data_IF_091323921837
#
_entry.id   IF_091323921837
#
_cell.length_a   1.000
_cell.length_b   1.000
_cell.length_c   1.000
_cell.angle_alpha   90.00
_cell.angle_beta   90.00
_cell.angle_gamma   90.00
#
_symmetry.space_group_name_H-M   'P 1'
#
loop_
_entity.id
_entity.type
_entity.pdbx_description
1 polymer ?
#
# COMPACT_ATOMS: atom_id res chain seq x y z
N UNK A 1 -0.44 19.92 60.16
CA UNK A 1 0.49 19.53 58.94
C UNK A 1 0.65 17.86 58.82
N UNK A 2 -0.16 17.45 59.94
CA UNK A 2 -0.82 15.79 59.59
C UNK A 2 -1.61 15.63 58.75
N UNK A 3 -3.00 16.17 58.66
CA UNK A 3 -3.69 16.44 57.86
C UNK A 3 -3.66 16.27 55.98
N UNK A 4 -2.09 17.23 56.32
CA UNK A 4 -1.62 17.75 54.67
C UNK A 4 -0.79 16.56 54.10
N UNK A 5 -0.87 15.71 54.61
CA UNK A 5 0.45 14.81 54.62
C UNK A 5 -0.90 13.06 54.60
N UNK A 6 -2.01 13.08 55.11
CA UNK A 6 -2.82 12.08 54.80
C UNK A 6 -3.88 12.07 53.55
N UNK A 7 -4.10 13.76 53.48
CA UNK A 7 -4.64 13.90 52.10
C UNK A 7 -3.54 13.00 51.12
N UNK A 8 -2.12 13.56 51.12
CA UNK A 8 -1.06 13.03 50.01
C UNK A 8 -1.15 11.88 49.90
N UNK A 9 -0.81 11.32 50.90
CA UNK A 9 -0.96 9.52 50.95
C UNK A 9 -2.35 8.83 50.50
N UNK A 10 -3.47 9.90 50.82
CA UNK A 10 -4.74 8.72 49.99
C UNK A 10 -4.74 9.08 48.87
N UNK A 11 -4.41 10.58 47.99
CA UNK A 11 -3.94 10.83 46.62
C UNK A 11 -2.73 9.67 45.97
N UNK A 12 -1.86 9.38 46.54
CA UNK A 12 -1.09 8.88 46.11
C UNK A 12 -1.15 7.51 46.06
N UNK A 13 -1.97 6.97 46.98
CA UNK A 13 -2.37 5.11 47.23
C UNK A 13 -3.80 5.32 46.06
N UNK A 14 -4.54 6.21 45.80
CA UNK A 14 -5.87 6.19 44.34
C UNK A 14 -5.02 6.44 43.21
N UNK A 15 -3.73 7.13 43.03
CA UNK A 15 -2.90 6.99 41.56
C UNK A 15 -2.14 5.67 41.43
N UNK A 16 -1.47 5.19 42.71
CA UNK A 16 -0.71 3.99 42.95
C UNK A 16 -2.09 2.33 41.93
N UNK A 17 -2.81 2.40 42.82
CA UNK A 17 -4.45 1.96 42.19
C UNK A 17 -4.58 1.35 41.13
N UNK A 18 -4.41 2.82 40.52
CA UNK A 18 -5.00 3.31 38.99
C UNK A 18 -3.81 3.25 38.16
N UNK A 19 -2.58 3.22 38.77
CA UNK A 19 -1.50 2.59 38.26
C UNK A 19 -1.50 1.19 37.85
N UNK A 20 -1.65 0.38 39.02
CA UNK A 20 -1.78 -1.40 39.05
C UNK A 20 -2.51 -2.04 37.87
N UNK A 21 -3.67 -1.24 37.73
CA UNK A 21 -5.10 -1.77 37.22
C UNK A 21 -4.61 -1.69 35.58
N UNK A 22 -4.39 -0.35 34.90
CA UNK A 22 -3.40 0.06 33.63
C UNK A 22 -2.44 -1.18 33.55
N UNK A 23 -1.27 -1.38 34.47
CA UNK A 23 -0.40 -1.97 34.36
C UNK A 23 -1.34 -3.41 33.71
N UNK A 24 -1.88 -4.39 34.78
CA UNK A 24 -2.72 -5.59 34.54
C UNK A 24 -3.19 -5.28 32.91
N UNK A 25 -3.56 -4.69 32.76
CA UNK A 25 -4.73 -4.17 31.60
C UNK A 25 -3.47 -4.46 30.10
N UNK A 26 -2.59 -3.94 30.76
CA UNK A 26 -1.10 -3.89 29.81
C UNK A 26 -0.59 -5.45 29.40
N UNK A 27 -0.58 -6.40 31.04
CA UNK A 27 -0.33 -7.53 30.53
C UNK A 27 -0.93 -8.18 29.69
N UNK A 28 -2.36 -8.49 30.33
CA UNK A 28 -3.50 -9.11 29.54
C UNK A 28 -3.25 -8.69 28.20
N UNK A 29 -3.22 -7.57 27.25
CA UNK A 29 -3.17 -6.70 26.28
C UNK A 29 -1.49 -7.55 25.67
N UNK A 30 -0.86 -7.87 25.76
CA UNK A 30 0.85 -7.92 25.65
C UNK A 30 0.27 -9.72 25.35
N UNK A 31 -0.25 -10.80 26.67
CA UNK A 31 -0.65 -12.15 26.26
C UNK A 31 -1.32 -12.14 24.70
N UNK A 32 -2.55 -11.58 24.68
CA UNK A 32 -3.18 -11.23 23.53
C UNK A 32 -2.61 -11.33 22.08
N UNK A 33 -1.49 -10.28 22.10
CA UNK A 33 -0.65 -10.00 20.94
C UNK A 33 0.31 -10.80 20.64
N UNK A 34 0.46 -11.59 21.70
CA UNK A 34 1.88 -12.74 21.97
C UNK A 34 1.12 -14.44 20.79
N UNK A 35 -0.07 -14.04 21.31
CA UNK A 35 -1.40 -15.50 20.91
C UNK A 35 -1.45 -14.85 19.14
N UNK A 36 -1.61 -13.64 19.06
CA UNK A 36 -2.04 -12.98 17.88
C UNK A 36 -0.94 -13.41 17.14
N UNK A 37 0.22 -12.75 17.20
CA UNK A 37 1.33 -12.92 16.38
C UNK A 37 2.09 -14.24 16.10
N UNK A 38 1.60 -15.43 17.35
CA UNK A 38 1.97 -16.71 16.89
C UNK A 38 0.87 -17.04 15.54
N UNK A 39 -0.26 -16.72 15.64
CA UNK A 39 -1.75 -17.29 14.72
C UNK A 39 -0.92 -16.95 13.60
N UNK A 40 -0.59 -15.40 13.61
CA UNK A 40 -0.41 -14.92 12.53
C UNK A 40 1.04 -15.50 11.66
N UNK A 41 2.47 -16.12 12.35
CA UNK A 41 3.42 -16.72 11.67
C UNK A 41 3.08 -17.96 11.57
N UNK A 42 1.81 -18.48 12.20
CA UNK A 42 1.73 -19.51 11.27
C UNK A 42 1.07 -19.67 9.97
N UNK A 43 -0.25 -18.54 9.81
CA UNK A 43 -0.56 -18.78 8.81
C UNK A 43 0.20 -18.37 7.39
N UNK A 44 1.58 -16.82 7.80
CA UNK A 44 3.06 -17.05 6.79
C UNK A 44 3.16 -17.61 6.60
N UNK A 45 3.85 -18.88 7.56
CA UNK A 45 4.62 -19.99 7.20
C UNK A 45 3.75 -21.36 6.27
N UNK A 46 2.42 -21.61 6.44
CA UNK A 46 1.63 -22.06 5.77
C UNK A 46 1.44 -21.56 4.07
N UNK A 47 1.53 -19.92 4.24
CA UNK A 47 1.25 -19.13 2.79
C UNK A 47 2.87 -19.32 1.95
N UNK A 48 3.66 -19.35 2.83
CA UNK A 48 5.23 -19.37 2.05
C UNK A 48 5.10 -20.91 1.61
N UNK A 49 4.94 -21.83 2.33
CA UNK A 49 4.89 -23.16 1.60
C UNK A 49 4.21 -23.50 0.47
N UNK A 50 2.90 -22.88 0.85
CA UNK A 50 2.22 -23.02 -0.86
C UNK A 50 2.84 -22.38 -1.84
N UNK A 51 2.95 -20.79 -1.77
CA UNK A 51 4.12 -20.29 -2.94
C UNK A 51 5.14 -21.25 -3.26
N UNK A 52 5.77 -21.35 -2.57
CA UNK A 52 7.23 -22.34 -2.60
C UNK A 52 6.77 -24.05 -3.73
N UNK A 53 5.62 -24.36 -3.62
CA UNK A 53 4.99 -25.64 -3.98
C UNK A 53 4.35 -24.73 -5.37
N UNK A 54 3.68 -24.03 -5.19
CA UNK A 54 3.22 -23.50 -6.73
C UNK A 54 4.42 -23.31 -7.64
N UNK A 55 5.50 -22.20 -7.29
CA UNK A 55 6.62 -21.90 -7.69
C UNK A 55 7.32 -23.22 -8.88
N UNK A 56 8.02 -24.32 -7.63
CA UNK A 56 8.14 -25.70 -8.39
C UNK A 56 6.95 -25.87 -9.33
N UNK A 57 5.58 -26.07 -9.12
CA UNK A 57 4.92 -26.61 -10.43
C UNK A 57 4.98 -25.66 -11.64
N UNK A 58 5.22 -24.64 -11.55
CA UNK A 58 5.77 -23.64 -12.51
C UNK A 58 6.90 -23.59 -13.31
N UNK A 59 7.97 -23.77 -12.40
CA UNK A 59 8.72 -24.26 -12.77
C UNK A 59 9.32 -25.51 -13.50
N UNK A 60 8.23 -26.06 -13.41
CA UNK A 60 7.90 -27.68 -13.98
C UNK A 60 7.16 -27.86 -15.53
N UNK A 61 6.81 -25.95 -15.48
CA UNK A 61 6.26 -26.24 -16.90
C UNK A 61 6.64 -25.06 -17.52
N UNK A 62 7.68 -24.88 -17.41
CA UNK A 62 9.01 -23.90 -18.04
C UNK A 62 9.61 -24.52 -19.15
N UNK A 63 9.86 -26.06 -18.74
CA UNK A 63 10.17 -27.34 -20.03
C UNK A 63 9.97 -27.15 -21.28
N UNK A 64 8.59 -26.96 -21.11
CA UNK A 64 8.03 -27.12 -22.64
C UNK A 64 7.19 -26.11 -23.00
N UNK A 65 7.69 -25.12 -23.22
CA UNK A 65 7.74 -24.22 -24.76
C UNK A 65 8.57 -23.17 -25.73
N UNK A 66 9.54 -23.85 -25.90
CA UNK A 66 10.19 -23.33 -27.02
C UNK A 66 9.50 -23.67 -28.26
N UNK A 67 9.28 -23.33 -29.05
CA UNK A 67 9.88 -22.36 -30.32
C UNK A 67 9.90 -21.14 -30.56
N UNK A 68 11.21 -20.70 -30.99
CA UNK A 68 11.79 -19.25 -31.64
C UNK A 68 10.38 -19.26 -32.65
N UNK A 69 9.79 -18.29 -32.70
CA UNK A 69 9.67 -17.46 -34.14
C UNK A 69 9.99 -15.85 -33.93
N UNK A 70 11.30 -15.55 -34.92
CA UNK A 70 11.26 -14.76 -35.75
C UNK A 70 10.53 -14.32 -36.81
N UNK A 71 9.74 -13.26 -36.80
CA UNK A 71 8.91 -12.92 -38.12
C UNK A 71 8.52 -11.33 -37.74
N UNK A 72 9.21 -10.37 -38.51
CA UNK A 72 9.33 -9.25 -39.30
C UNK A 72 7.97 -8.40 -38.79
N UNK A 73 7.66 -6.80 -38.93
CA UNK A 73 6.82 -6.28 -38.77
C UNK A 73 5.48 -6.10 -39.96
N UNK A 74 4.65 -6.95 -39.45
CA UNK A 74 3.49 -6.82 -40.38
C UNK A 74 2.46 -5.82 -40.13
N UNK A 75 1.98 -4.92 -40.52
CA UNK A 75 0.75 -4.13 -40.04
C UNK A 75 -0.38 -4.42 -39.92
N UNK A 76 -0.22 -5.33 -39.07
CA UNK A 76 -1.93 -5.42 -38.44
C UNK A 76 -2.62 -4.54 -37.43
N UNK A 77 -3.21 -3.93 -37.62
CA UNK A 77 -3.91 -2.60 -37.13
C UNK A 77 -4.85 -3.75 -36.07
N UNK A 78 -4.62 -4.32 -35.26
CA UNK A 78 -5.45 -4.73 -33.56
C UNK A 78 -5.09 -4.42 -33.00
N UNK A 79 -6.48 -3.61 -32.11
CA UNK A 79 -6.45 -2.89 -31.46
C UNK A 79 -6.36 -4.02 -30.09
N UNK A 80 -5.44 -3.76 -29.49
CA UNK A 80 -5.06 -4.73 -28.03
C UNK A 80 -6.15 -3.91 -26.79
N UNK A 81 -6.59 -4.70 -25.97
CA UNK A 81 -6.95 -3.67 -24.50
C UNK A 81 -5.78 -3.20 -23.46
N UNK A 82 -5.75 -2.10 -23.26
CA UNK A 82 -4.67 -1.12 -21.98
C UNK A 82 -4.83 -1.82 -21.29
N UNK A 83 -4.39 -2.69 -20.47
CA UNK A 83 -4.21 -3.40 -19.03
C UNK A 83 -3.86 -2.42 -18.13
N UNK A 84 -4.68 -3.00 -17.03
CA UNK A 84 -4.47 -1.68 -15.75
C UNK A 84 -3.04 -2.04 -14.96
N UNK A 85 -2.74 -0.86 -14.72
CA UNK A 85 -0.91 -0.73 -14.07
C UNK A 85 -1.39 0.53 -13.46
N UNK A 86 -2.26 0.80 -12.82
CA UNK A 86 -2.91 1.64 -11.56
C UNK A 86 -2.32 0.27 -9.95
N UNK A 87 -1.38 1.46 -9.67
CA UNK A 87 -0.71 0.87 -7.91
C UNK A 87 0.45 -0.15 -8.50
N UNK A 88 0.69 -0.33 -9.68
CA UNK A 88 1.82 -1.43 -9.57
C UNK A 88 3.26 -0.41 -9.82
N UNK A 89 4.55 -1.01 -9.26
CA UNK A 89 5.40 -0.52 -9.71
C UNK A 89 5.78 -0.13 -11.23
N UNK A 90 6.53 1.04 -11.53
CA UNK A 90 7.27 1.19 -12.90
C UNK A 90 7.73 -0.06 -13.52
N UNK A 91 8.78 -0.42 -13.11
CA UNK A 91 9.13 -1.39 -13.66
C UNK A 91 8.18 -2.88 -14.03
N UNK A 92 7.14 -3.48 -13.05
CA UNK A 92 6.11 -4.86 -13.42
C UNK A 92 5.04 -3.79 -14.61
N UNK A 93 4.88 -2.61 -14.77
CA UNK A 93 4.18 -2.15 -15.68
C UNK A 93 4.57 -2.06 -17.17
N UNK A 94 6.07 -1.82 -17.01
CA UNK A 94 6.58 -1.64 -18.23
C UNK A 94 6.72 -3.24 -18.67
N UNK A 95 7.04 -4.26 -18.08
CA UNK A 95 6.97 -5.80 -18.34
C UNK A 95 5.28 -5.97 -19.10
N UNK A 96 4.10 -5.44 -18.41
CA UNK A 96 3.19 -6.17 -18.81
C UNK A 96 2.51 -5.19 -20.08
N UNK A 97 2.58 -4.13 -19.93
CA UNK A 97 2.29 -2.87 -21.12
C UNK A 97 3.64 -3.87 -22.61
N UNK A 98 4.64 -4.35 -22.68
CA UNK A 98 5.56 -4.95 -23.48
C UNK A 98 5.10 -6.47 -23.73
N UNK A 99 4.17 -7.10 -23.07
CA UNK A 99 3.44 -8.45 -22.99
C UNK A 99 2.59 -8.16 -23.67
N UNK A 100 1.50 -6.99 -23.63
CA UNK A 100 0.26 -6.39 -23.90
C UNK A 100 0.76 -5.86 -25.58
N UNK A 101 1.88 -5.62 -25.65
CA UNK A 101 2.30 -5.16 -26.95
C UNK A 101 2.16 -3.80 -27.02
N UNK A 102 2.57 -3.20 -25.90
CA UNK A 102 2.31 -1.74 -25.98
C UNK A 102 3.18 -1.05 -25.40
N UNK A 103 3.82 -0.11 -25.73
CA UNK A 103 4.97 0.87 -25.06
C UNK A 103 4.94 1.42 -23.55
N UNK A 104 5.74 1.43 -22.66
CA UNK A 104 5.64 3.00 -22.17
C UNK A 104 6.27 4.18 -22.40
N UNK A 105 5.22 5.01 -22.68
CA UNK A 105 5.31 6.43 -23.04
C UNK A 105 5.64 7.51 -22.09
N UNK A 106 5.32 8.65 -22.34
CA UNK A 106 5.56 9.63 -20.94
C UNK A 106 5.35 9.02 -19.42
N UNK A 107 6.65 9.02 -18.97
CA UNK A 107 6.51 9.11 -17.62
C UNK A 107 6.39 9.65 -16.76
N UNK A 108 5.19 10.49 -15.84
CA UNK A 108 5.28 11.81 -15.40
C UNK A 108 5.32 11.28 -13.69
N UNK A 109 6.82 12.13 -13.12
CA UNK A 109 6.52 11.92 -11.87
C UNK A 109 5.52 12.87 -10.77
N UNK A 110 4.70 12.91 -10.02
CA UNK A 110 3.60 13.66 -9.43
C UNK A 110 3.86 13.78 -7.96
N UNK A 111 4.02 14.92 -7.41
CA UNK A 111 4.03 15.05 -5.83
C UNK A 111 2.93 15.33 -5.60
N UNK A 112 2.81 13.93 -4.59
CA UNK A 112 1.05 13.28 -3.81
C UNK A 112 1.40 12.81 -2.61
N UNK A 113 0.65 13.57 -1.34
CA UNK A 113 0.20 12.99 -0.75
C UNK A 113 -0.30 11.30 -0.16
N UNK A 114 0.48 10.37 -0.44
CA UNK A 114 0.59 8.77 -0.59
C UNK A 114 -0.77 8.27 0.11
N UNK A 115 -1.64 7.39 -0.60
CA UNK A 115 -3.05 7.08 -0.19
C UNK A 115 -2.49 6.24 0.18
N UNK A 116 -3.45 5.16 1.16
CA UNK A 116 -3.17 3.69 1.56
C UNK A 116 -3.29 3.01 1.03
N UNK A 117 -1.96 2.16 0.88
CA UNK A 117 -1.75 1.16 -0.02
C UNK A 117 -0.66 1.80 -1.25
N UNK A 118 -0.39 2.67 -1.46
CA UNK A 118 0.61 2.82 -2.41
C UNK A 118 1.61 3.65 -2.29
N UNK A 119 2.88 2.91 -2.59
CA UNK A 119 4.14 3.54 -1.67
C UNK A 119 4.42 4.18 -3.64
N UNK A 120 5.32 5.46 -2.91
CA UNK A 120 6.72 6.00 -4.06
C UNK A 120 7.06 5.16 -5.03
N UNK A 121 6.73 5.64 -6.14
CA UNK A 121 7.35 5.01 -7.15
C UNK A 121 6.32 3.70 -8.24
N UNK A 122 4.90 4.08 -7.13
CA UNK A 122 4.34 3.14 -7.96
C UNK A 122 3.21 4.24 -8.98
N UNK A 123 2.54 3.86 -10.03
CA UNK A 123 1.73 4.42 -10.56
C UNK A 123 0.38 4.43 -10.03
N UNK A 124 -0.06 5.97 -10.06
CA UNK A 124 -1.28 6.58 -9.68
C UNK A 124 -2.34 6.81 -11.03
N UNK A 125 -2.01 7.25 -11.78
CA UNK A 125 -2.66 7.37 -12.70
C UNK A 125 -2.08 6.55 -14.24
N UNK A 126 -2.90 5.79 -15.27
CA UNK A 126 -2.67 6.12 -16.51
C UNK A 126 -3.30 6.37 -17.37
N UNK A 127 -2.78 7.04 -18.83
CA UNK A 127 -3.55 7.34 -19.97
C UNK A 127 -2.89 6.63 -21.29
N UNK A 128 -4.09 5.87 -22.06
CA UNK A 128 -5.37 5.68 -21.92
C UNK A 128 -5.42 5.08 -20.39
N UNK A 129 -7.29 5.10 -20.48
CA UNK A 129 -7.62 4.24 -18.96
C UNK A 129 -7.70 3.01 -19.12
N UNK A 130 -7.52 1.89 -18.58
CA UNK A 130 -7.54 0.22 -18.31
C UNK A 130 -8.85 -0.05 -19.07
N UNK A 131 -8.60 -0.77 -19.94
CA UNK A 131 -9.66 -1.67 -20.78
C UNK A 131 -10.35 -1.14 -21.79
N UNK A 132 -9.08 0.49 -22.44
CA UNK A 132 -9.66 0.99 -23.69
C UNK A 132 -8.76 0.37 -24.74
N UNK A 133 -9.57 0.33 -25.52
CA UNK A 133 -8.68 -0.68 -27.45
C UNK A 133 -7.45 0.44 -27.44
N UNK A 134 -6.45 0.31 -27.58
CA UNK A 134 -5.96 1.08 -28.40
C UNK A 134 -4.97 0.12 -29.48
N UNK A 135 -4.28 0.56 -30.37
CA UNK A 135 -3.29 0.27 -31.40
C UNK A 135 -2.35 -0.88 -31.04
N UNK A 136 -1.78 -2.26 -31.18
CA UNK A 136 -0.64 -2.33 -31.06
C UNK A 136 0.85 -1.62 -30.92
N UNK A 137 1.17 -1.35 -30.35
CA UNK A 137 2.88 -0.33 -30.41
C UNK A 137 2.62 1.21 -29.77
N UNK A 138 1.13 1.19 -28.99
CA UNK A 138 0.56 2.59 -28.53
C UNK A 138 1.21 2.92 -27.31
N UNK A 139 1.65 4.06 -27.21
CA UNK A 139 2.35 4.50 -25.75
C UNK A 139 1.22 4.80 -24.66
N UNK A 140 1.52 4.14 -23.40
CA UNK A 140 0.69 4.88 -22.45
C UNK A 140 1.48 5.65 -21.59
N UNK A 141 0.81 6.66 -21.60
CA UNK A 141 1.47 7.84 -20.15
C UNK A 141 1.32 7.25 -18.72
N UNK A 142 2.55 7.24 -17.78
CA UNK A 142 2.22 6.78 -16.77
C UNK A 142 2.44 7.77 -15.89
N UNK A 143 1.72 8.62 -14.85
CA UNK A 143 1.71 8.93 -13.69
C UNK A 143 2.56 8.43 -12.20
N UNK A 144 3.68 8.40 -12.15
CA UNK A 144 4.51 7.98 -10.55
C UNK A 144 4.20 8.77 -9.22
N UNK A 145 3.94 8.45 -8.25
CA UNK A 145 3.27 8.87 -7.24
C UNK A 145 4.83 9.29 -6.79
N UNK A 146 5.57 10.29 -6.32
CA UNK A 146 6.57 10.56 -6.14
C UNK A 146 6.40 11.28 -4.47
N UNK A 147 6.72 10.85 -3.48
CA UNK A 147 6.48 11.24 -2.16
C UNK A 147 6.70 12.61 -1.62
N UNK A 148 5.92 13.44 -2.02
CA UNK A 148 5.40 14.64 -1.57
C UNK A 148 5.59 15.41 -0.08
N UNK A 149 5.82 16.50 -0.11
CA UNK A 149 6.30 17.22 1.72
C UNK A 149 4.73 17.70 1.59
N UNK A 150 4.17 17.21 2.95
CA UNK A 150 2.77 17.29 3.16
C UNK A 150 2.33 18.63 3.51
N UNK A 151 2.31 19.60 2.46
CA UNK A 151 1.63 20.71 2.74
C UNK A 151 0.11 20.88 3.65
N UNK A 152 -0.22 20.88 4.82
CA UNK A 152 -1.52 21.00 4.74
C UNK A 152 -2.32 22.04 3.88
N UNK A 153 -3.14 21.75 3.07
CA UNK A 153 -4.51 22.66 2.20
C UNK A 153 -4.76 23.33 4.08
N UNK A 154 -4.51 24.71 3.72
CA UNK A 154 -5.04 25.48 4.56
C UNK A 154 -6.28 25.61 4.68
N UNK A 155 -6.71 24.89 6.11
CA UNK A 155 -8.42 24.98 6.69
C UNK A 155 -8.18 26.39 6.78
N UNK A 156 -8.24 26.94 5.61
CA UNK A 156 -9.33 28.07 5.94
C UNK A 156 -10.66 28.75 6.63
N UNK A 157 -10.52 29.04 7.88
CA UNK A 157 -11.86 29.53 8.21
C UNK A 157 -12.73 28.54 8.75
N UNK A 158 -13.01 28.16 10.31
CA UNK A 158 -13.63 29.15 11.11
C UNK A 158 -13.48 29.25 12.37
N UNK A 159 -12.47 29.35 13.15
CA UNK A 159 -12.14 29.82 14.32
C UNK A 159 -12.84 31.11 14.60
N UNK A 160 -14.41 31.10 14.07
CA UNK A 160 -15.11 32.27 14.94
C UNK A 160 -16.40 32.21 15.57
N UNK A 161 -16.30 32.80 16.67
CA UNK A 161 -17.68 33.50 17.78
C UNK A 161 -18.18 32.20 18.88
N UNK A 162 -17.56 31.57 20.01
CA UNK A 162 -18.15 31.84 20.66
C UNK A 162 -17.59 32.36 22.53
N UNK A 163 -17.33 33.44 21.66
CA UNK A 163 -17.48 34.48 22.87
C UNK A 163 -18.81 35.20 22.89
N UNK A 164 -18.99 35.51 23.96
CA UNK A 164 -20.35 35.84 24.22
C UNK A 164 -21.83 35.42 24.26
N UNK A 165 -21.92 34.87 25.35
CA UNK A 165 -23.16 35.20 25.78
C UNK A 165 -23.47 34.30 27.70
N UNK A 166 -23.39 35.68 28.28
CA UNK A 166 -23.45 35.89 29.61
C UNK A 166 -24.61 34.46 30.24
#
# INVERSE_FOLDING_TARGET
MEVKLEQRLTELRAEYESGQKILKDIELKLAELEDRKKTLKETLLRISGAIDLLEEVLEVKESAEGPETMVEPGTVAGNVEVPNVVKQSLKKAIKILEEAGLTAGEVVEQKVVLPIGVMAGDIIRQEPKPGTKSPVGSSVKLVVAVKGKFLPSERSSLCDAFSDRI
#
